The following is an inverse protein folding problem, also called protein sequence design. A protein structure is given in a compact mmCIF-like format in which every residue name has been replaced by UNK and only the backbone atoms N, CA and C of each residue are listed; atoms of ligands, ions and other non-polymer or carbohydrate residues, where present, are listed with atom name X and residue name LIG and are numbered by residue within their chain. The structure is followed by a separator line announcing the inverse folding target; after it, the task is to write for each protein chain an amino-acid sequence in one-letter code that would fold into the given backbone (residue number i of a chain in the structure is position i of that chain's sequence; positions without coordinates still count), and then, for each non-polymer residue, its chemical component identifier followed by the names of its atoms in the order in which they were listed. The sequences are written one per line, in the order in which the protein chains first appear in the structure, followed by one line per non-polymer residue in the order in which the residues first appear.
data_IF_853717742999
#
_entry.id   IF_853717742999
#
_cell.length_a   1.000
_cell.length_b   1.000
_cell.length_c   1.000
_cell.angle_alpha   90.00
_cell.angle_beta   90.00
_cell.angle_gamma   90.00
#
_symmetry.space_group_name_H-M   'P 1'
#
loop_
_entity.id
_entity.type
_entity.pdbx_description
1 polymer ?
#
# COMPACT_ATOMS: atom_id res chain seq x y z
N UNK A 1 -19.11 8.06 -9.99
CA UNK A 1 -20.80 7.89 -10.47
C UNK A 1 -20.59 6.93 -11.65
N UNK A 2 -21.51 6.41 -11.20
CA UNK A 2 -22.03 5.77 -12.53
C UNK A 2 -21.22 5.61 -13.69
N UNK A 3 -21.70 3.96 -14.03
CA UNK A 3 -22.58 3.18 -14.18
C UNK A 3 -22.23 2.37 -15.74
N UNK A 4 -22.14 0.77 -15.31
CA UNK A 4 -22.36 0.02 -16.45
C UNK A 4 -22.05 -1.66 -16.23
N UNK A 5 -22.64 -2.33 -15.68
CA UNK A 5 -22.44 -3.99 -15.47
C UNK A 5 -23.45 -4.24 -16.99
N UNK A 6 -22.51 -4.34 -18.39
CA UNK A 6 -23.09 -5.00 -19.42
C UNK A 6 -23.22 -6.32 -19.42
N UNK A 7 -24.52 -6.95 -18.91
CA UNK A 7 -25.23 -8.40 -19.12
C UNK A 7 -25.56 -7.84 -20.70
N UNK A 8 -25.16 -8.87 -21.71
CA UNK A 8 -25.95 -9.83 -22.57
C UNK A 8 -24.89 -10.63 -23.38
N UNK A 9 -24.54 -11.69 -23.96
CA UNK A 9 -24.11 -12.40 -25.08
C UNK A 9 -24.38 -13.97 -24.89
N UNK A 10 -25.77 -14.49 -24.95
CA UNK A 10 -26.53 -16.17 -25.01
C UNK A 10 -25.96 -16.23 -26.19
N UNK A 11 -24.15 -16.89 -26.62
CA UNK A 11 -23.58 -17.59 -28.18
C UNK A 11 -23.39 -18.34 -27.55
N UNK A 12 -24.04 -19.32 -27.78
CA UNK A 12 -23.64 -20.86 -28.22
C UNK A 12 -22.44 -21.70 -28.82
N UNK A 13 -21.76 -21.36 -27.42
CA UNK A 13 -20.39 -22.44 -28.42
C UNK A 13 -19.85 -23.58 -27.04
N UNK A 14 -19.59 -24.63 -27.72
CA UNK A 14 -19.49 -25.83 -27.40
C UNK A 14 -18.23 -25.96 -27.35
N UNK A 15 -17.43 -25.55 -26.18
CA UNK A 15 -15.67 -26.15 -25.85
C UNK A 15 -15.85 -26.26 -24.50
N UNK A 16 -15.26 -27.99 -24.51
CA UNK A 16 -15.13 -28.84 -23.33
C UNK A 16 -14.25 -27.93 -22.50
N UNK A 17 -14.72 -27.78 -21.17
CA UNK A 17 -14.42 -27.11 -19.96
C UNK A 17 -12.38 -27.38 -19.87
N UNK A 18 -11.89 -26.25 -19.45
CA UNK A 18 -11.29 -25.63 -17.92
C UNK A 18 -11.23 -24.72 -17.90
N UNK A 19 -11.71 -24.30 -16.50
CA UNK A 19 -11.97 -23.22 -16.39
C UNK A 19 -10.37 -22.66 -15.45
N UNK A 20 -9.82 -22.06 -16.30
CA UNK A 20 -7.99 -21.25 -16.28
C UNK A 20 -8.66 -19.68 -16.06
N UNK A 21 -8.74 -19.63 -14.59
CA UNK A 21 -9.01 -18.29 -13.95
C UNK A 21 -7.28 -18.06 -13.88
N UNK A 22 -7.10 -17.55 -15.33
CA UNK A 22 -6.01 -16.86 -14.86
C UNK A 22 -5.94 -15.05 -14.73
N UNK A 23 -5.88 -14.97 -13.31
CA UNK A 23 -5.45 -14.02 -13.15
C UNK A 23 -4.08 -13.32 -13.73
N UNK A 24 -4.39 -12.73 -14.31
CA UNK A 24 -2.91 -11.76 -14.63
C UNK A 24 -2.44 -11.43 -13.47
N UNK A 25 -1.66 -12.38 -13.18
CA UNK A 25 -0.74 -11.26 -12.18
C UNK A 25 0.30 -10.45 -12.88
N UNK A 26 -0.20 -9.32 -12.28
CA UNK A 26 0.72 -8.19 -12.78
C UNK A 26 1.75 -8.26 -12.14
N UNK A 27 2.72 -8.74 -12.43
CA UNK A 27 4.34 -8.44 -11.98
C UNK A 27 4.61 -6.72 -11.58
N UNK A 28 3.92 -6.45 -10.70
CA UNK A 28 4.17 -5.39 -10.22
C UNK A 28 5.80 -4.80 -10.39
N UNK A 29 5.95 -4.09 -11.14
CA UNK A 29 7.85 -3.76 -11.11
C UNK A 29 8.36 -3.82 -9.93
N UNK A 30 9.52 -4.39 -9.64
CA UNK A 30 10.20 -3.58 -8.28
C UNK A 30 10.78 -2.47 -8.83
N UNK A 31 10.41 -1.78 -9.35
CA UNK A 31 11.07 -0.25 -9.42
C UNK A 31 9.97 0.82 -9.63
N UNK A 32 9.08 0.89 -8.64
CA UNK A 32 8.25 2.25 -8.00
C UNK A 32 8.54 2.73 -6.90
N UNK A 33 9.68 3.36 -7.18
CA UNK A 33 9.72 4.52 -5.95
C UNK A 33 8.94 5.50 -5.97
N UNK A 34 7.56 4.90 -5.78
CA UNK A 34 6.42 6.04 -5.81
C UNK A 34 6.53 7.22 -4.47
N UNK A 35 7.42 8.29 -4.91
CA UNK A 35 7.36 8.88 -4.20
C UNK A 35 6.03 10.46 -4.34
N UNK A 36 5.46 9.94 -3.67
CA UNK A 36 3.92 10.59 -3.29
C UNK A 36 2.73 10.05 -4.21
N UNK A 37 1.60 10.05 -3.30
CA UNK A 37 0.49 10.41 -3.37
C UNK A 37 -0.72 8.73 -2.66
N UNK A 38 -0.16 7.43 -3.33
CA UNK A 38 -1.09 6.63 -3.05
C UNK A 38 -0.90 5.76 -1.39
N UNK A 39 -1.21 6.34 -0.36
CA UNK A 39 -1.63 5.53 1.12
C UNK A 39 -1.37 4.37 0.81
N UNK A 40 -0.55 3.31 0.82
CA UNK A 40 -0.53 1.73 0.76
C UNK A 40 -1.29 1.55 2.34
N UNK A 41 -1.80 0.77 2.61
CA UNK A 41 -2.33 0.14 3.88
C UNK A 41 -1.41 0.09 5.14
N UNK A 42 -0.09 0.01 4.35
CA UNK A 42 1.35 0.10 5.48
C UNK A 42 1.67 1.58 5.71
N UNK A 43 1.65 2.52 4.42
CA UNK A 43 1.80 4.24 4.88
C UNK A 43 0.98 4.26 5.88
N UNK A 44 -0.54 3.93 5.32
CA UNK A 44 -1.31 4.85 6.30
C UNK A 44 -1.21 4.55 7.93
N UNK A 45 -1.20 2.67 8.08
CA UNK A 45 -0.53 2.37 9.76
C UNK A 45 0.62 3.38 10.07
N UNK A 46 1.90 3.05 9.40
CA UNK A 46 2.83 4.31 9.63
C UNK A 46 2.64 5.52 10.31
N UNK A 47 2.15 5.68 9.27
CA UNK A 47 1.76 7.74 9.76
C UNK A 47 1.08 7.90 10.63
N UNK A 48 0.14 6.82 10.78
CA UNK A 48 -0.98 6.62 12.46
C UNK A 48 -0.05 6.78 13.67
N UNK A 49 0.73 5.53 13.78
CA UNK A 49 1.53 5.33 14.51
C UNK A 49 2.44 6.47 14.84
N UNK A 50 3.06 7.54 14.23
CA UNK A 50 3.51 8.51 14.29
C UNK A 50 2.99 9.74 14.68
N UNK A 51 1.54 9.68 14.14
CA UNK A 51 0.60 10.86 15.35
C UNK A 51 0.07 10.29 16.48
N UNK A 52 -0.07 9.17 16.59
CA UNK A 52 -0.32 8.68 18.18
C UNK A 52 0.94 8.95 19.10
N UNK A 53 2.18 8.58 18.23
CA UNK A 53 3.64 8.89 19.54
C UNK A 53 3.38 10.15 19.42
N UNK A 54 3.24 11.05 18.50
CA UNK A 54 3.51 12.91 18.93
C UNK A 54 2.27 13.13 19.04
N UNK A 55 1.24 12.39 19.62
CA UNK A 55 -0.38 13.60 19.57
C UNK A 55 -0.64 14.33 18.74
N UNK A 56 -0.17 14.20 17.73
CA UNK A 56 -0.69 15.14 16.09
C UNK A 56 -1.47 14.04 15.50
N UNK A 57 -1.98 14.68 14.19
CA UNK A 57 -3.10 14.26 13.08
C UNK A 57 -2.20 13.59 12.30
N UNK A 58 -2.96 12.44 11.61
CA UNK A 58 -1.95 11.77 10.76
C UNK A 58 -1.76 12.51 9.18
N UNK A 59 -2.67 13.47 9.41
CA UNK A 59 -2.52 15.01 8.03
C UNK A 59 -1.45 15.27 8.40
N UNK A 60 -0.47 15.97 9.38
CA UNK A 60 0.62 16.41 9.88
C UNK A 60 1.98 15.33 9.81
N UNK A 61 1.57 14.57 9.47
CA UNK A 61 2.94 13.52 8.97
C UNK A 61 2.99 13.05 7.38
N UNK A 62 4.21 13.16 6.68
CA UNK A 62 4.71 13.02 5.26
C UNK A 62 5.34 11.87 5.60
N UNK A 63 4.88 10.88 4.60
CA UNK A 63 5.77 9.61 4.11
C UNK A 63 7.10 10.03 3.24
N UNK A 64 8.14 10.25 3.87
CA UNK A 64 9.38 10.42 2.78
C UNK A 64 10.08 9.17 2.09
N UNK A 65 11.41 8.18 2.34
CA UNK A 65 11.76 7.55 1.70
C UNK A 65 10.79 6.41 2.04
N UNK A 66 10.64 5.27 1.02
CA UNK A 66 10.20 4.04 1.32
C UNK A 66 10.67 3.43 0.65
N UNK A 67 11.53 2.05 1.47
CA UNK A 67 12.04 0.58 0.90
C UNK A 67 11.53 -0.61 1.02
N UNK A 68 11.23 -1.61 0.21
CA UNK A 68 10.36 -2.72 -0.06
C UNK A 68 11.79 -3.73 0.57
N UNK A 69 11.49 -4.83 1.21
CA UNK A 69 12.74 -5.49 1.99
C UNK A 69 12.26 -6.50 1.61
N UNK A 70 13.31 -7.57 1.34
CA UNK A 70 13.21 -8.94 0.79
C UNK A 70 12.08 -10.15 1.61
N UNK A 71 11.72 -9.54 2.63
CA UNK A 71 10.65 -10.33 3.08
C UNK A 71 9.23 -9.97 2.71
N UNK A 72 9.41 -9.00 2.26
CA UNK A 72 7.71 -8.14 1.94
C UNK A 72 7.77 -6.74 2.86
N UNK A 73 8.11 -6.73 4.40
CA UNK A 73 7.88 -5.94 4.41
C UNK A 73 8.52 -4.56 4.36
N UNK A 74 7.67 -3.30 4.66
CA UNK A 74 8.29 -1.86 3.62
C UNK A 74 8.73 -1.14 4.78
N UNK A 75 9.90 -0.71 4.86
CA UNK A 75 10.30 0.78 5.90
C UNK A 75 10.24 1.40 5.13
N UNK A 76 9.75 2.75 6.24
CA UNK A 76 9.50 4.01 5.58
C UNK A 76 10.03 5.48 6.40
N UNK A 77 10.41 6.18 5.91
CA UNK A 77 10.86 7.13 6.71
C UNK A 77 9.62 8.55 6.96
N UNK A 78 9.06 8.92 7.71
CA UNK A 78 8.23 9.05 8.41
C UNK A 78 8.69 11.04 8.88
N UNK A 79 7.92 11.68 8.34
CA UNK A 79 8.56 13.69 8.57
C UNK A 79 7.10 13.88 8.77
N UNK A 80 6.61 14.75 10.51
CA UNK A 80 6.17 15.16 11.12
C UNK A 80 5.91 17.14 10.71
N UNK A 81 5.46 17.28 10.48
CA UNK A 81 5.36 19.17 10.39
C UNK A 81 5.85 19.89 11.16
N UNK A 82 6.14 19.43 12.35
CA UNK A 82 7.31 19.93 13.57
C UNK A 82 8.64 19.79 12.94
N UNK A 83 8.97 18.82 11.94
CA UNK A 83 10.54 18.78 12.20
C UNK A 83 11.18 16.81 12.46
N UNK A 84 9.77 16.59 13.65
CA UNK A 84 10.28 15.03 13.85
C UNK A 84 10.31 14.40 12.71
N UNK A 85 10.64 13.21 12.90
CA UNK A 85 11.35 12.24 12.19
C UNK A 85 11.64 10.88 12.13
N UNK A 86 10.43 9.86 12.27
CA UNK A 86 10.66 8.89 12.32
C UNK A 86 11.17 7.47 11.27
N UNK A 87 11.28 6.00 11.39
CA UNK A 87 11.49 5.11 10.97
C UNK A 87 10.68 3.94 11.44
N UNK A 88 9.53 3.59 10.37
CA UNK A 88 8.58 3.18 10.44
C UNK A 88 8.91 1.77 9.61
N UNK A 89 8.47 0.43 10.15
CA UNK A 89 8.83 -0.18 9.29
C UNK A 89 7.17 -1.58 9.25
N UNK A 90 6.19 -1.73 8.31
CA UNK A 90 5.15 -2.14 8.33
C UNK A 90 5.12 -3.58 7.57
N UNK A 91 4.48 -4.65 7.40
CA UNK A 91 4.45 -5.80 6.65
C UNK A 91 3.74 -5.58 5.65
N UNK A 92 3.44 -6.40 4.49
CA UNK A 92 2.91 -6.28 3.24
C UNK A 92 1.06 -6.26 3.95
N UNK A 93 0.24 -6.92 5.32
CA UNK A 93 -0.48 -6.78 5.99
C UNK A 93 -1.18 -5.30 6.11
N UNK A 94 -0.15 -4.02 6.43
CA UNK A 94 -0.61 -3.32 6.94
C UNK A 94 -0.34 -3.11 8.31
N UNK A 95 0.46 -4.10 8.92
CA UNK A 95 0.53 -4.09 10.29
C UNK A 95 2.28 -3.34 10.56
N UNK A 96 2.07 -2.70 11.64
CA UNK A 96 3.44 -1.59 11.98
C UNK A 96 4.11 -3.11 12.67
N UNK A 97 5.48 -3.45 11.99
CA UNK A 97 6.17 -4.92 12.93
C UNK A 97 7.55 -3.87 13.87
N UNK A 98 8.51 -2.64 13.49
CA UNK A 98 9.16 -1.77 13.73
C UNK A 98 8.88 0.07 13.75
N UNK A 99 9.28 0.21 14.82
CA UNK A 99 8.87 2.24 14.75
C UNK A 99 10.12 2.55 15.73
N UNK A 100 10.85 3.81 15.20
CA UNK A 100 11.66 4.57 15.77
C UNK A 100 11.53 5.97 15.45
N UNK A 101 11.07 6.49 16.66
CA UNK A 101 11.26 7.89 16.54
C UNK A 101 12.77 8.47 16.84
N UNK A 102 12.81 9.60 15.94
CA UNK A 102 14.44 10.35 15.74
C UNK A 102 14.39 11.51 16.50
#
# INVERSE_FOLDING_TARGET
MMKNCFRAGAGLLLVLGLAACQSSSDMVPASQATAGGDQTGEAAACTARMAQALGIKAEDVTVGNSQLNADGSQTMQLIAVRGDRATCTADAAGKVISFKAG
#
